data_IF_158429564935
#
_entry.id   IF_158429564935
#
_cell.length_a   1.000
_cell.length_b   1.000
_cell.length_c   1.000
_cell.angle_alpha   90.00
_cell.angle_beta   90.00
_cell.angle_gamma   90.00
#
_symmetry.space_group_name_H-M   'P 1'
#
loop_
_entity.id
_entity.type
_entity.pdbx_description
1 polymer ?
#
# COMPACT_ATOMS: atom_id res chain seq x y z
N UNK A 1 -11.50 -22.38 -2.74
CA UNK A 1 -10.52 -23.32 -2.30
C UNK A 1 -9.17 -22.14 -1.81
N UNK A 2 -8.20 -22.94 -1.34
CA UNK A 2 -7.61 -21.77 -0.59
C UNK A 2 -6.68 -20.70 -1.45
N UNK A 3 -6.03 -21.06 -2.34
CA UNK A 3 -5.55 -21.02 -3.55
C UNK A 3 -6.25 -19.12 -3.91
N UNK A 4 -7.50 -19.56 -4.11
CA UNK A 4 -8.57 -18.47 -4.82
C UNK A 4 -8.39 -17.49 -3.78
N UNK A 5 -8.99 -17.71 -2.42
CA UNK A 5 -8.76 -16.56 -1.26
C UNK A 5 -7.29 -16.01 -1.50
N UNK A 6 -6.33 -16.51 -1.36
CA UNK A 6 -4.98 -15.35 -1.59
C UNK A 6 -5.03 -14.69 -2.84
N UNK A 7 -5.46 -14.72 -3.54
CA UNK A 7 -5.59 -13.95 -5.27
C UNK A 7 -6.75 -13.05 -4.98
N UNK A 8 -7.62 -13.30 -4.20
CA UNK A 8 -8.96 -12.26 -4.36
C UNK A 8 -8.39 -11.72 -2.69
N UNK A 9 -7.50 -12.08 -1.52
CA UNK A 9 -6.76 -11.15 -0.66
C UNK A 9 -5.80 -10.56 -1.35
N UNK A 10 -4.90 -10.76 -2.08
CA UNK A 10 -3.89 -10.10 -2.86
C UNK A 10 -4.72 -8.72 -3.87
N UNK A 11 -5.87 -8.96 -4.52
CA UNK A 11 -6.28 -8.06 -4.92
C UNK A 11 -7.06 -7.12 -3.96
N UNK A 12 -7.47 -7.56 -2.75
CA UNK A 12 -8.28 -6.33 -2.23
C UNK A 12 -6.24 -5.31 -1.48
N UNK A 13 -5.44 -5.91 -1.13
CA UNK A 13 -4.24 -5.33 -0.50
C UNK A 13 -3.73 -4.33 -1.77
N UNK A 14 -3.77 -4.97 -3.20
CA UNK A 14 -3.23 -3.77 -4.32
C UNK A 14 -4.40 -2.57 -4.46
N UNK A 15 -6.07 -3.02 -3.87
CA UNK A 15 -6.61 -1.98 -4.38
C UNK A 15 -6.49 -0.78 -3.25
N UNK A 16 -6.29 -1.37 -1.74
CA UNK A 16 -5.86 -0.41 -0.75
C UNK A 16 -4.23 0.60 -1.05
N UNK A 17 -3.33 -0.03 -2.11
CA UNK A 17 -2.48 0.72 -2.03
C UNK A 17 -2.30 1.38 -2.94
N UNK A 18 -3.61 1.32 -4.05
CA UNK A 18 -3.62 2.34 -5.10
C UNK A 18 -4.21 3.57 -4.63
N UNK A 19 -5.66 3.01 -3.57
CA UNK A 19 -6.21 4.49 -2.82
C UNK A 19 -5.26 4.90 -2.08
N UNK A 20 -4.62 4.44 -1.55
CA UNK A 20 -2.91 5.16 -0.65
C UNK A 20 -2.68 5.77 -1.71
N UNK A 21 -2.35 5.68 -2.54
CA UNK A 21 -1.24 6.44 -3.96
C UNK A 21 -2.01 7.47 -4.26
N UNK A 22 -3.76 7.26 -4.00
CA UNK A 22 -4.42 8.17 -4.77
C UNK A 22 -4.33 9.20 -3.77
N UNK A 23 -4.46 8.67 -1.85
CA UNK A 23 -4.32 10.42 -1.33
C UNK A 23 -3.45 10.72 -0.81
N UNK A 24 -1.63 9.73 -0.92
CA UNK A 24 -0.70 10.48 -1.35
C UNK A 24 -0.70 11.89 -1.94
N UNK A 25 -0.99 11.42 -3.19
CA UNK A 25 -1.09 12.37 -4.40
C UNK A 25 -1.95 13.73 -3.72
N UNK A 26 -3.27 13.72 -3.31
CA UNK A 26 -4.09 14.37 -2.95
C UNK A 26 -3.80 14.91 -1.92
N UNK A 27 -3.26 14.69 -0.39
CA UNK A 27 -2.27 15.68 0.09
C UNK A 27 -1.40 16.62 -0.26
N UNK A 28 -0.49 15.42 -1.23
CA UNK A 28 0.61 16.34 -1.51
C UNK A 28 0.38 17.66 -2.68
N UNK A 29 -0.96 17.81 -3.40
CA UNK A 29 -1.49 19.09 -4.11
C UNK A 29 -2.30 19.29 -2.83
N UNK A 30 -2.74 19.30 -1.69
CA UNK A 30 -3.37 20.88 -0.65
C UNK A 30 -2.37 21.61 -0.11
N UNK A 31 -0.57 21.34 -0.36
CA UNK A 31 -0.08 22.30 -0.44
C UNK A 31 -0.19 23.73 -0.25
N UNK A 32 -0.21 24.26 1.42
CA UNK A 32 -1.20 25.50 1.37
C UNK A 32 0.09 26.70 1.25
N UNK A 33 0.06 27.80 0.56
CA UNK A 33 1.10 28.70 0.91
C UNK A 33 1.05 29.56 2.01
N UNK A 34 2.46 30.54 2.43
CA UNK A 34 2.16 31.01 3.53
C UNK A 34 0.81 31.94 4.51
N UNK A 35 0.25 32.97 2.88
CA UNK A 35 -0.95 33.68 2.79
C UNK A 35 -2.18 32.82 2.89
N UNK A 36 -1.80 31.66 3.17
CA UNK A 36 -3.16 30.78 3.92
C UNK A 36 -3.29 30.86 5.16
N UNK A 37 -2.24 31.63 6.36
CA UNK A 37 -1.91 31.71 7.12
C UNK A 37 -2.12 33.11 7.70
N UNK A 38 -3.56 33.47 6.97
CA UNK A 38 -3.65 34.96 7.74
C UNK A 38 -4.04 35.55 8.71
N UNK A 39 -2.42 35.97 9.51
CA UNK A 39 -2.64 36.43 10.86
C UNK A 39 -1.90 37.72 10.59
N UNK A 40 -2.57 38.91 11.79
CA UNK A 40 -1.81 40.30 11.87
C UNK A 40 -0.59 40.08 12.37
N UNK A 41 -0.10 39.06 11.98
CA UNK A 41 1.10 39.35 12.56
C UNK A 41 2.36 38.08 11.72
N UNK A 42 3.57 38.57 10.92
CA UNK A 42 4.28 37.57 10.07
C UNK A 42 5.03 36.21 10.93
N UNK A 43 5.24 36.85 12.06
CA UNK A 43 6.10 35.85 12.79
C UNK A 43 5.00 34.30 13.15
N UNK A 44 3.86 34.95 13.65
CA UNK A 44 3.12 33.75 13.85
C UNK A 44 2.30 33.07 12.69
N UNK A 45 2.31 33.49 11.62
CA UNK A 45 1.85 33.13 10.16
C UNK A 45 2.94 32.32 9.71
N UNK A 46 3.69 32.22 10.21
CA UNK A 46 5.51 31.40 9.82
C UNK A 46 5.16 30.73 10.60
N UNK A 47 5.00 30.89 11.89
CA UNK A 47 5.09 29.56 12.70
C UNK A 47 3.93 28.14 12.64
N UNK A 48 2.70 29.56 12.30
CA UNK A 48 1.55 28.43 11.92
C UNK A 48 1.64 27.56 10.52
N UNK A 49 2.17 28.59 9.35
CA UNK A 49 2.66 27.39 8.52
C UNK A 49 4.08 26.48 8.54
N UNK A 50 4.48 26.40 9.36
CA UNK A 50 6.03 25.69 9.70
C UNK A 50 5.28 23.98 10.66
N UNK A 51 4.12 24.75 11.44
CA UNK A 51 3.53 23.48 12.33
C UNK A 51 2.52 22.79 11.11
N UNK A 52 1.89 23.22 10.20
CA UNK A 52 1.05 23.36 9.37
C UNK A 52 2.15 21.88 8.35
N UNK A 53 3.21 22.44 7.59
CA UNK A 53 4.12 21.71 6.62
C UNK A 53 4.65 20.32 7.74
N UNK A 54 4.55 20.30 8.57
CA UNK A 54 5.23 19.42 9.96
C UNK A 54 4.05 18.41 9.46
N UNK A 55 2.71 18.56 9.88
CA UNK A 55 1.73 17.79 9.59
C UNK A 55 1.32 16.75 8.38
N UNK A 56 1.85 18.16 7.53
CA UNK A 56 1.26 17.80 5.84
C UNK A 56 2.13 16.79 5.52
N UNK A 57 3.61 17.23 5.60
CA UNK A 57 4.59 16.13 4.89
C UNK A 57 4.53 14.58 6.00
N UNK A 58 4.38 14.67 7.18
CA UNK A 58 3.74 13.34 7.75
C UNK A 58 2.70 12.67 7.21
N UNK A 59 1.90 13.23 6.88
CA UNK A 59 0.50 12.51 6.46
C UNK A 59 0.93 12.06 5.03
N UNK A 60 1.42 12.91 4.03
CA UNK A 60 1.81 12.37 3.15
C UNK A 60 2.89 11.55 3.02
N UNK A 61 3.74 11.28 3.88
CA UNK A 61 4.65 10.16 3.78
C UNK A 61 4.04 9.19 4.41
N UNK A 62 3.35 9.11 5.19
CA UNK A 62 2.26 8.07 5.74
C UNK A 62 1.63 7.08 4.74
N UNK A 63 0.98 7.69 3.83
CA UNK A 63 0.15 7.60 2.97
C UNK A 63 0.90 6.85 1.66
N UNK A 64 2.36 7.52 1.85
CA UNK A 64 2.93 6.88 0.56
C UNK A 64 3.92 5.48 1.30
N UNK A 65 3.88 5.49 2.56
CA UNK A 65 4.53 4.09 3.53
C UNK A 65 3.54 2.71 3.15
N UNK A 66 2.07 3.88 3.56
CA UNK A 66 1.12 2.71 3.44
C UNK A 66 0.88 1.58 2.12
N UNK A 67 0.86 2.42 1.43
CA UNK A 67 0.83 2.53 -0.36
C UNK A 67 1.84 1.10 -0.86
N UNK A 68 2.98 1.17 -0.23
CA UNK A 68 4.06 0.86 -0.33
C UNK A 68 3.83 -0.63 0.69
N UNK A 69 3.91 -0.79 1.98
CA UNK A 69 3.45 -2.12 2.42
C UNK A 69 2.24 -2.71 1.97
N UNK A 70 0.99 -2.09 1.82
CA UNK A 70 -0.19 -2.66 0.97
C UNK A 70 0.54 -3.67 -0.53
N UNK A 71 1.12 -2.43 -1.17
CA UNK A 71 1.85 -3.22 -2.10
C UNK A 71 2.60 -5.29 -2.12
N UNK A 72 3.62 -4.59 -0.93
CA UNK A 72 4.68 -5.76 -0.27
C UNK A 72 3.61 -6.96 -0.19
N UNK A 73 2.24 -6.59 0.88
CA UNK A 73 1.64 -7.68 1.22
C UNK A 73 1.23 -8.54 -0.44
N UNK A 74 0.84 -7.69 -1.58
CA UNK A 74 0.27 -8.28 -2.61
C UNK A 74 0.72 -9.20 -3.33
N UNK A 75 2.42 -8.83 -3.22
CA UNK A 75 3.50 -9.28 -4.20
C UNK A 75 3.25 -10.72 -3.38
N UNK A 76 3.56 -10.74 -1.69
CA UNK A 76 3.68 -11.72 -0.41
C UNK A 76 2.55 -13.02 -1.31
N UNK A 77 1.76 -12.59 -1.02
CA UNK A 77 0.01 -13.22 -1.54
C UNK A 77 0.15 -14.13 -2.72
N UNK A 78 0.90 -13.38 -3.75
CA UNK A 78 0.65 -14.20 -5.11
C UNK A 78 2.21 -15.09 -5.21
N UNK A 79 3.42 -14.89 -4.12
CA UNK A 79 4.55 -15.88 -4.22
C UNK A 79 4.01 -16.85 -3.50
N UNK A 80 3.09 -16.57 -2.11
CA UNK A 80 2.66 -17.84 -1.36
C UNK A 80 1.50 -19.07 -2.37
N UNK A 81 0.82 -17.75 -3.21
CA UNK A 81 -0.42 -18.88 -4.66
C UNK A 81 0.40 -20.01 -5.24
N UNK A 82 2.09 -19.25 -5.58
CA UNK A 82 2.80 -19.60 -6.59
C UNK A 82 3.36 -21.01 -6.13
N UNK A 83 3.63 -21.07 -4.89
CA UNK A 83 4.28 -21.60 -4.36
C UNK A 83 3.72 -23.04 -3.60
N UNK A 84 1.88 -23.11 -3.31
CA UNK A 84 1.20 -23.46 -3.03
C UNK A 84 0.74 -24.72 -4.83
N UNK A 85 0.47 -23.68 -5.93
CA UNK A 85 0.31 -24.35 -6.82
C UNK A 85 1.69 -25.36 -7.15
N UNK A 86 2.81 -25.18 -7.13
CA UNK A 86 4.06 -25.74 -7.45
C UNK A 86 3.82 -26.65 -6.94
N UNK A 87 2.98 -26.87 -5.41
CA UNK A 87 3.61 -27.89 -4.84
C UNK A 87 2.84 -28.94 -4.98
N UNK A 88 1.34 -28.91 -4.86
CA UNK A 88 0.63 -29.24 -5.49
C UNK A 88 0.84 -30.38 -6.86
N UNK A 89 1.16 -29.35 -7.72
CA UNK A 89 1.73 -29.90 -9.07
C UNK A 89 2.43 -30.99 -8.68
N UNK A 90 3.72 -30.93 -8.13
CA UNK A 90 4.86 -31.75 -7.48
C UNK A 90 4.32 -33.18 -6.92
N UNK A 91 3.21 -32.99 -5.79
CA UNK A 91 2.39 -34.16 -5.28
C UNK A 91 1.36 -35.34 -6.48
N UNK A 92 0.36 -34.34 -7.12
CA UNK A 92 0.11 -34.94 -7.97
C UNK A 92 0.81 -35.45 -9.13
N UNK A 93 2.26 -35.26 -9.66
CA UNK A 93 3.47 -35.84 -10.32
C UNK A 93 3.79 -36.98 -9.55
N UNK A 94 3.74 -36.80 -8.28
CA UNK A 94 4.51 -38.04 -7.11
C UNK A 94 3.33 -39.09 -7.47
N UNK A 95 2.28 -38.52 -7.15
CA UNK A 95 0.99 -39.63 -7.29
C UNK A 95 0.68 -40.41 -8.35
N UNK A 96 0.89 -39.61 -9.19
CA UNK A 96 0.87 -40.33 -10.65
C UNK A 96 2.18 -41.34 -11.09
N UNK A 97 3.54 -41.14 -10.35
CA UNK A 97 4.01 -42.12 -10.74
C UNK A 97 4.30 -43.17 -10.14
N UNK A 98 4.05 -42.99 -8.37
CA UNK A 98 3.81 -44.28 -7.77
C UNK A 98 2.14 -44.75 -7.92
N UNK A 99 1.01 -44.24 -8.35
CA UNK A 99 -0.20 -45.19 -9.17
C UNK A 99 -0.49 -45.16 -10.13
N UNK A 100 0.17 -44.34 -10.91
CA UNK A 100 -0.05 -44.57 -12.69
C UNK A 100 0.91 -45.92 -13.03
N UNK A 101 0.21 -46.75 -13.64
CA UNK A 101 0.36 -47.94 -14.43
C UNK A 101 1.72 -47.41 -15.27
#
# INVERSE_FOLDING_TARGET
>A
MVKQALLDEAAKWSALSTDMTAVQRQVDDLALQVTAFFTNNPITAQAAKNAYDGVWHLVSKLAGEAATEFKQIDEALHRAHDEYEATDGKKAYDLSRIYGK
#
